data_IF_690468946798
#
_entry.id   IF_690468946798
#
_cell.length_a   1.000
_cell.length_b   1.000
_cell.length_c   1.000
_cell.angle_alpha   90.00
_cell.angle_beta   90.00
_cell.angle_gamma   90.00
#
_symmetry.space_group_name_H-M   'P 1'
#
loop_
_entity.id
_entity.type
_entity.pdbx_description
1 polymer ?
#
# COMPACT_ATOMS: atom_id res chain seq x y z
N UNK A 1 -1.29 -43.98 -6.03
CA UNK A 1 -0.01 -43.82 -4.29
C UNK A 1 -0.14 -42.91 -3.65
N UNK A 2 -0.72 -42.65 -2.70
CA UNK A 2 -1.02 -41.39 -1.64
C UNK A 2 0.56 -41.04 -1.57
N UNK A 3 1.79 -39.93 -2.00
CA UNK A 3 2.38 -39.81 -1.31
C UNK A 3 2.53 -38.54 0.14
N UNK A 4 2.36 -39.18 0.78
CA UNK A 4 2.15 -38.52 2.18
C UNK A 4 3.65 -37.49 1.99
N UNK A 5 2.56 -35.98 2.15
CA UNK A 5 3.72 -34.58 2.10
C UNK A 5 4.22 -34.62 2.79
N UNK A 6 4.49 -34.99 4.22
CA UNK A 6 5.28 -34.80 5.33
C UNK A 6 5.10 -36.38 5.94
N UNK A 7 6.15 -36.79 6.64
CA UNK A 7 6.11 -37.69 7.63
C UNK A 7 5.52 -37.30 8.99
N UNK A 8 4.58 -38.41 9.95
CA UNK A 8 4.23 -38.06 10.92
C UNK A 8 5.20 -36.96 11.70
N UNK A 9 6.71 -37.23 11.87
CA UNK A 9 7.88 -36.70 12.42
C UNK A 9 7.41 -35.58 12.16
N UNK A 10 7.42 -34.76 10.76
CA UNK A 10 7.71 -33.15 10.19
C UNK A 10 6.02 -32.64 10.47
N UNK A 11 4.84 -33.56 10.46
CA UNK A 11 3.85 -32.98 10.99
C UNK A 11 3.53 -32.57 12.60
N UNK A 12 4.28 -33.19 13.02
CA UNK A 12 4.57 -33.12 14.75
C UNK A 12 5.33 -31.74 14.98
N UNK A 13 6.39 -31.88 14.60
CA UNK A 13 7.27 -30.82 14.62
C UNK A 13 6.52 -29.35 13.98
N UNK A 14 6.10 -29.38 12.70
CA UNK A 14 5.07 -28.25 12.16
C UNK A 14 4.44 -27.84 13.20
N UNK A 15 3.63 -28.64 13.55
CA UNK A 15 2.35 -28.64 15.17
C UNK A 15 2.86 -27.82 15.92
N UNK A 16 4.35 -28.36 16.79
CA UNK A 16 4.67 -27.84 17.92
C UNK A 16 5.67 -26.85 17.88
N UNK A 17 5.88 -26.28 16.61
CA UNK A 17 6.79 -24.93 16.08
C UNK A 17 5.32 -23.91 16.05
N UNK A 18 4.19 -24.21 15.62
CA UNK A 18 3.09 -23.58 15.58
C UNK A 18 2.45 -23.48 17.02
N UNK A 19 2.04 -24.48 17.46
CA UNK A 19 1.91 -24.20 19.33
C UNK A 19 2.54 -23.22 20.14
N UNK A 20 4.00 -23.41 19.87
CA UNK A 20 4.74 -22.58 20.58
C UNK A 20 5.21 -20.84 20.02
N UNK A 21 4.73 -20.89 18.52
CA UNK A 21 4.99 -19.56 17.78
C UNK A 21 3.48 -19.02 18.08
N UNK A 22 2.14 -19.80 17.95
CA UNK A 22 0.83 -18.89 18.38
C UNK A 22 0.96 -18.18 19.66
N UNK A 23 1.68 -18.75 20.90
CA UNK A 23 1.43 -17.79 22.00
C UNK A 23 2.67 -16.34 21.84
N UNK A 24 2.64 -16.59 21.04
CA UNK A 24 4.02 -14.94 20.57
C UNK A 24 3.08 -14.59 19.48
N UNK A 25 2.31 -14.66 18.71
CA UNK A 25 1.38 -14.39 17.58
C UNK A 25 0.06 -13.71 18.40
N UNK A 26 -0.22 -14.02 19.62
CA UNK A 26 -1.45 -13.53 20.52
C UNK A 26 -0.11 -11.64 21.46
N UNK A 27 0.87 -11.73 21.11
CA UNK A 27 1.60 -10.40 21.34
C UNK A 27 2.03 -9.75 19.82
N UNK A 28 1.31 -8.14 19.92
CA UNK A 28 2.46 -7.35 19.21
C UNK A 28 2.44 -7.70 17.75
N UNK A 29 1.59 -7.68 16.52
CA UNK A 29 2.30 -7.82 15.43
C UNK A 29 2.24 -6.21 15.09
N UNK A 30 3.19 -5.27 14.93
CA UNK A 30 3.92 -4.43 14.88
C UNK A 30 3.36 -4.30 12.95
N UNK A 31 1.77 -3.31 12.97
CA UNK A 31 1.55 -2.80 11.88
C UNK A 31 2.40 -1.87 10.96
N UNK A 32 2.70 -0.72 11.43
CA UNK A 32 4.11 0.19 10.89
C UNK A 32 5.08 -0.91 9.75
N UNK A 33 5.19 -2.61 10.65
CA UNK A 33 6.46 -3.56 9.77
C UNK A 33 5.51 -4.07 8.32
N UNK A 34 4.28 -3.78 8.80
CA UNK A 34 3.57 -4.55 7.15
C UNK A 34 3.64 -3.61 6.04
N UNK A 35 3.11 -2.27 6.50
CA UNK A 35 3.58 -1.43 5.28
C UNK A 35 5.09 -1.19 4.97
N UNK A 36 6.32 -1.39 5.76
CA UNK A 36 7.55 -1.02 5.95
C UNK A 36 7.84 -1.93 4.74
N UNK A 37 7.58 -2.15 3.87
CA UNK A 37 8.96 -2.69 3.07
C UNK A 37 10.10 -2.07 3.59
N UNK A 38 11.48 -3.27 3.51
CA UNK A 38 12.68 -2.45 4.18
C UNK A 38 13.58 -1.28 3.69
N UNK A 39 12.79 -0.39 4.97
CA UNK A 39 13.25 1.07 4.82
C UNK A 39 14.78 0.82 4.86
N UNK A 40 15.99 0.54 4.15
CA UNK A 40 16.97 1.08 4.51
C UNK A 40 16.68 2.41 5.36
N UNK A 41 17.67 2.49 6.07
CA UNK A 41 17.76 3.64 7.24
C UNK A 41 18.81 4.48 6.26
N UNK A 42 17.62 5.69 5.79
CA UNK A 42 18.46 6.60 5.03
C UNK A 42 18.58 7.33 6.61
N UNK A 43 19.69 7.04 7.12
CA UNK A 43 20.29 7.69 8.01
C UNK A 43 20.39 9.05 7.57
N UNK A 44 19.76 9.76 8.39
CA UNK A 44 19.43 11.26 8.26
C UNK A 44 20.49 12.07 7.12
N UNK A 45 20.55 12.22 5.67
CA UNK A 45 21.31 13.44 5.47
C UNK A 45 21.10 14.69 6.42
N UNK A 46 21.45 14.90 7.27
CA UNK A 46 21.54 16.37 7.45
C UNK A 46 22.17 17.26 6.04
N UNK A 47 21.28 17.49 5.65
CA UNK A 47 21.31 18.75 4.29
C UNK A 47 21.79 19.65 5.16
N UNK A 48 22.80 20.29 5.69
CA UNK A 48 23.38 21.44 5.84
C UNK A 48 22.98 21.96 4.95
N UNK A 49 21.94 22.87 4.78
CA UNK A 49 21.61 23.61 3.50
C UNK A 49 22.38 24.91 3.81
N UNK A 50 24.08 24.80 3.27
CA UNK A 50 24.81 26.00 2.86
C UNK A 50 24.10 26.97 2.03
N UNK A 51 23.08 28.19 2.40
CA UNK A 51 22.93 29.26 1.57
C UNK A 51 23.91 29.84 1.00
N UNK A 52 24.26 29.71 -0.26
CA UNK A 52 25.07 31.16 -1.07
C UNK A 52 24.46 31.57 -1.23
N UNK A 53 24.05 32.59 -0.72
CA UNK A 53 23.78 33.98 -0.78
C UNK A 53 24.46 34.96 -2.05
N UNK A 54 24.86 34.72 -2.80
CA UNK A 54 25.74 35.49 -4.39
C UNK A 54 24.75 36.28 -4.69
N UNK A 55 24.83 38.32 -4.00
CA UNK A 55 24.62 38.97 -4.82
C UNK A 55 25.50 39.84 -5.66
N UNK A 56 25.22 39.75 -6.61
CA UNK A 56 26.18 40.39 -8.06
C UNK A 56 25.74 40.54 -9.20
N UNK A 57 25.06 42.04 -8.77
CA UNK A 57 25.44 42.91 -10.22
C UNK A 57 25.13 42.70 -11.84
N UNK A 58 24.01 42.45 -12.37
CA UNK A 58 23.88 43.23 -13.74
C UNK A 58 25.01 42.67 -14.83
N UNK A 59 24.66 41.84 -15.48
CA UNK A 59 24.51 42.12 -17.00
C UNK A 59 23.63 41.47 -18.35
N UNK A 60 22.73 42.99 -18.55
CA UNK A 60 22.03 42.65 -20.10
C UNK A 60 22.56 42.41 -21.30
N UNK A 61 22.06 41.22 -21.42
CA UNK A 61 22.00 40.69 -23.24
C UNK A 61 20.93 40.36 -23.71
N UNK A 62 20.03 40.52 -24.57
CA UNK A 62 19.43 40.29 -25.82
C UNK A 62 18.21 39.50 -25.43
N UNK A 63 16.91 40.42 -25.47
CA UNK A 63 16.05 40.16 -26.16
C UNK A 63 15.54 39.14 -27.21
N UNK A 64 15.58 38.03 -26.97
CA UNK A 64 15.30 36.85 -27.89
C UNK A 64 13.84 37.09 -27.23
N UNK A 65 12.78 37.29 -27.99
CA UNK A 65 11.71 37.16 -28.45
C UNK A 65 10.62 36.12 -27.22
N UNK A 66 10.02 35.72 -27.22
CA UNK A 66 8.77 35.32 -26.56
C UNK A 66 8.47 34.53 -27.57
N UNK A 67 8.92 33.05 -27.61
CA UNK A 67 7.92 32.02 -27.98
C UNK A 67 6.82 31.96 -27.17
N UNK A 68 5.90 32.66 -27.07
CA UNK A 68 4.31 31.96 -26.77
C UNK A 68 4.44 30.61 -27.67
N UNK A 69 4.94 29.52 -26.90
CA UNK A 69 4.52 27.97 -27.37
C UNK A 69 2.89 28.96 -27.85
N UNK A 70 2.98 28.56 -28.80
CA UNK A 70 1.50 28.28 -29.66
C UNK A 70 0.96 26.84 -28.79
N UNK A 71 0.01 26.64 -27.89
CA UNK A 71 -0.55 25.78 -27.89
C UNK A 71 -0.75 24.48 -28.33
N UNK A 72 -0.53 23.43 -28.86
CA UNK A 72 -0.53 22.26 -29.08
C UNK A 72 -1.38 21.96 -28.54
N UNK A 73 -3.09 21.54 -29.62
CA UNK A 73 -4.35 21.45 -29.03
C UNK A 73 -4.62 20.00 -28.31
N UNK A 74 -3.25 19.30 -27.89
CA UNK A 74 -3.99 18.35 -27.34
C UNK A 74 -2.70 17.70 -26.44
N UNK A 75 -2.85 18.82 -25.59
CA UNK A 75 -1.83 17.97 -24.36
C UNK A 75 -2.88 16.99 -23.40
N UNK A 76 -2.16 16.17 -23.37
CA UNK A 76 -3.04 14.39 -23.20
C UNK A 76 -3.72 14.59 -21.79
N UNK A 77 -4.51 14.24 -21.41
CA UNK A 77 -5.55 14.94 -20.08
C UNK A 77 -4.69 14.47 -18.80
N UNK A 78 -3.96 13.27 -18.86
CA UNK A 78 -3.50 12.90 -17.44
C UNK A 78 -2.37 14.15 -16.92
N UNK A 79 -1.44 14.55 -18.08
CA UNK A 79 -0.13 15.61 -18.09
C UNK A 79 -1.38 17.02 -18.00
N UNK A 80 -2.36 17.30 -17.89
CA UNK A 80 -3.53 18.23 -17.84
C UNK A 80 -3.66 18.21 -15.97
N UNK A 81 -3.77 17.31 -15.66
CA UNK A 81 -4.61 16.73 -14.65
C UNK A 81 -3.23 16.92 -13.55
N UNK A 82 -2.32 16.24 -13.94
CA UNK A 82 -0.83 16.58 -13.15
C UNK A 82 -0.59 18.14 -12.78
N UNK A 83 -0.60 18.90 -14.01
CA UNK A 83 -0.03 20.33 -13.61
C UNK A 83 -1.55 20.92 -13.19
N UNK A 84 -2.59 21.04 -13.04
CA UNK A 84 -3.68 20.84 -12.04
C UNK A 84 -3.45 20.50 -10.73
N UNK A 85 -2.96 19.74 -10.07
CA UNK A 85 -2.47 18.77 -9.26
C UNK A 85 -1.14 19.41 -7.98
N UNK A 86 -0.14 20.17 -9.20
CA UNK A 86 0.97 20.92 -9.12
C UNK A 86 0.28 22.39 -8.78
N UNK A 87 -0.43 22.59 -9.48
CA UNK A 87 -0.98 24.32 -9.12
C UNK A 87 -1.63 24.14 -7.76
N UNK A 88 -2.47 23.33 -7.55
CA UNK A 88 -3.02 22.76 -5.93
C UNK A 88 -2.03 22.70 -4.88
N UNK A 89 -1.07 21.84 -5.36
CA UNK A 89 -0.26 21.60 -3.90
C UNK A 89 0.56 22.55 -3.69
N UNK A 90 1.44 23.59 -5.25
CA UNK A 90 1.94 24.99 -4.91
C UNK A 90 1.24 25.84 -3.74
N UNK A 91 -0.08 26.13 -4.14
CA UNK A 91 -1.39 26.84 -3.47
C UNK A 91 -0.78 26.58 -2.13
N UNK A 92 -1.17 25.14 -1.84
CA UNK A 92 -0.90 24.96 -0.35
C UNK A 92 0.02 24.84 0.27
N UNK A 93 1.07 24.93 -0.46
CA UNK A 93 2.39 24.83 -0.17
C UNK A 93 2.56 26.61 0.69
N UNK A 94 2.60 27.65 -0.58
CA UNK A 94 2.95 28.95 -0.24
C UNK A 94 1.57 29.28 0.96
N UNK A 95 0.53 28.88 0.66
CA UNK A 95 -0.48 29.31 1.85
C UNK A 95 -0.33 29.15 2.93
N UNK A 96 -0.18 28.10 3.49
CA UNK A 96 1.05 27.46 4.50
C UNK A 96 1.76 27.88 5.08
N UNK A 97 2.88 28.35 4.19
CA UNK A 97 3.88 29.38 4.93
C UNK A 97 3.67 31.16 4.73
N UNK A 98 2.60 31.05 4.43
CA UNK A 98 2.31 32.71 4.19
C UNK A 98 1.23 33.47 5.37
N UNK A 99 0.38 31.83 4.87
CA UNK A 99 -1.17 32.26 6.29
C UNK A 99 -1.64 32.00 7.28
N UNK A 100 -0.73 30.63 6.97
CA UNK A 100 -1.39 29.64 8.28
C UNK A 100 -2.52 28.89 7.88
N UNK A 101 -3.31 29.23 7.16
CA UNK A 101 -4.54 28.77 7.23
C UNK A 101 -4.48 27.69 6.04
N UNK A 102 -4.94 26.61 6.14
CA UNK A 102 -5.42 25.73 5.09
C UNK A 102 -6.57 25.24 4.94
N UNK A 103 -6.92 26.17 3.95
CA UNK A 103 -8.40 25.21 3.04
C UNK A 103 -8.27 25.77 1.58
N UNK A 104 -7.81 24.36 0.78
CA UNK A 104 -8.41 24.08 -0.24
C UNK A 104 -9.37 22.70 -0.32
N UNK A 105 -10.42 23.15 -0.72
CA UNK A 105 -11.45 21.71 -0.98
C UNK A 105 -10.83 21.51 -2.86
N UNK A 106 -10.70 20.31 -2.88
CA UNK A 106 -10.65 19.70 -4.19
C UNK A 106 -11.43 18.48 -4.12
N UNK A 107 -11.59 17.42 -4.99
CA UNK A 107 -12.07 16.08 -5.38
C UNK A 107 -10.88 15.31 -5.60
N UNK A 108 -10.53 14.16 -4.48
CA UNK A 108 -9.77 13.53 -4.66
C UNK A 108 -9.44 12.72 -6.55
N UNK A 109 -11.02 12.28 -6.39
CA UNK A 109 -11.72 11.25 -7.33
C UNK A 109 -11.22 11.79 -8.48
N UNK A 110 -10.98 13.06 -9.12
CA UNK A 110 -10.63 13.68 -10.60
C UNK A 110 -9.11 13.16 -10.41
N UNK A 111 -8.23 12.98 -9.51
CA UNK A 111 -7.01 13.22 -9.80
C UNK A 111 -6.63 11.93 -9.14
N UNK A 112 -7.57 10.80 -9.30
CA UNK A 112 -7.42 9.05 -8.81
C UNK A 112 -5.91 8.78 -9.35
N UNK A 113 -5.80 8.93 -10.77
CA UNK A 113 -5.13 8.38 -11.72
C UNK A 113 -3.41 8.83 -11.64
N UNK A 114 -3.48 10.01 -11.28
CA UNK A 114 -1.92 10.96 -11.26
C UNK A 114 -1.40 10.43 -9.30
N UNK A 115 0.27 10.45 -10.29
CA UNK A 115 0.91 10.22 -8.81
C UNK A 115 0.74 11.04 -8.27
N UNK A 116 0.75 12.33 -8.58
CA UNK A 116 0.77 13.43 -7.63
C UNK A 116 -0.34 13.78 -6.62
N UNK A 117 -1.30 12.79 -6.81
CA UNK A 117 -2.67 13.06 -5.85
C UNK A 117 -2.21 12.43 -4.34
N UNK A 118 -1.58 11.36 -4.82
CA UNK A 118 -1.10 10.75 -2.80
C UNK A 118 -0.11 11.87 -2.30
N UNK A 119 0.94 12.80 -3.28
CA UNK A 119 1.83 13.81 -2.59
C UNK A 119 0.87 14.81 -1.80
N UNK A 120 -0.15 14.76 -2.51
CA UNK A 120 -1.60 16.16 -1.98
C UNK A 120 -1.93 15.30 -0.98
N UNK A 121 -2.65 14.39 -0.83
CA UNK A 121 -3.37 13.66 0.08
C UNK A 121 -2.49 14.07 1.26
N UNK A 122 -1.01 13.28 1.38
CA UNK A 122 -0.02 13.44 2.42
C UNK A 122 -0.43 14.37 3.53
N UNK A 123 -0.38 15.65 2.64
CA UNK A 123 -0.44 17.09 3.05
C UNK A 123 -1.93 17.54 3.72
N UNK A 124 -3.27 16.97 3.17
CA UNK A 124 -4.39 17.72 3.32
C UNK A 124 -5.29 16.89 3.97
N UNK A 125 -4.74 15.50 3.99
CA UNK A 125 -6.14 13.86 4.53
C UNK A 125 -6.47 14.43 6.16
N UNK A 126 -5.57 14.96 6.86
CA UNK A 126 -5.88 15.46 8.19
C UNK A 126 -7.04 16.49 8.11
N UNK A 127 -6.75 17.39 7.10
CA UNK A 127 -8.04 18.47 6.85
C UNK A 127 -9.38 18.08 6.74
N UNK A 128 -9.43 16.60 5.71
CA UNK A 128 -10.69 16.52 5.77
C UNK A 128 -11.41 16.09 6.86
N UNK A 129 -12.47 16.61 6.87
CA UNK A 129 -13.96 16.45 7.86
C UNK A 129 -14.46 14.75 8.03
N UNK A 130 -14.97 14.53 6.46
CA UNK A 130 -15.38 13.20 6.22
C UNK A 130 -14.19 12.01 5.68
N UNK A 131 -12.85 11.43 6.55
CA UNK A 131 -11.69 10.61 5.89
C UNK A 131 -12.47 9.58 5.47
N UNK A 132 -13.44 9.05 6.40
CA UNK A 132 -14.38 7.83 5.91
C UNK A 132 -14.93 7.94 4.54
N UNK A 133 -15.37 9.08 3.99
CA UNK A 133 -15.57 8.42 2.71
C UNK A 133 -14.81 9.19 2.00
N UNK A 134 -13.37 9.92 2.10
CA UNK A 134 -12.45 9.97 1.11
C UNK A 134 -12.17 8.19 1.08
N UNK A 135 -11.68 7.87 1.70
CA UNK A 135 -11.21 6.36 1.51
C UNK A 135 -12.20 5.51 1.56
N UNK A 136 -13.48 5.37 1.03
CA UNK A 136 -14.24 4.48 0.64
C UNK A 136 -14.99 5.14 -1.37
N UNK A 137 -14.26 6.32 -1.04
CA UNK A 137 -14.64 6.91 -2.65
C UNK A 137 -13.08 6.28 -2.87
N UNK A 138 -11.84 6.06 -2.72
CA UNK A 138 -10.96 5.96 -2.81
C UNK A 138 -11.18 3.66 -3.64
N UNK A 139 -11.77 3.32 -2.86
CA UNK A 139 -12.01 1.68 -2.69
C UNK A 139 -12.88 1.81 -3.44
N UNK A 140 -13.88 2.58 -4.25
CA UNK A 140 -14.66 2.17 -5.54
C UNK A 140 -13.45 2.82 -6.64
N UNK A 141 -12.32 3.33 -6.44
CA UNK A 141 -11.48 3.37 -8.13
C UNK A 141 -9.95 2.55 -7.91
N UNK A 142 -10.05 1.70 -6.95
CA UNK A 142 -9.35 0.85 -6.49
C UNK A 142 -8.65 0.68 -7.91
N UNK A 143 -8.77 0.22 -8.82
CA UNK A 143 -8.87 -0.23 -10.33
C UNK A 143 -7.74 0.80 -11.35
N UNK A 144 -7.84 2.10 -10.83
CA UNK A 144 -8.02 3.08 -11.71
C UNK A 144 -5.94 3.50 -10.96
N UNK A 145 -5.83 3.21 -9.71
CA UNK A 145 -4.86 3.69 -9.32
C UNK A 145 -3.61 3.31 -9.99
N UNK A 146 -2.34 3.81 -10.08
CA UNK A 146 -1.87 3.60 -10.86
C UNK A 146 -0.41 3.57 -10.33
N UNK A 147 -0.08 4.30 -9.36
CA UNK A 147 1.18 4.60 -8.72
C UNK A 147 1.25 3.90 -6.99
N UNK A 148 1.30 2.69 -7.62
CA UNK A 148 1.19 2.18 -6.40
C UNK A 148 2.03 2.03 -5.11
N UNK A 149 3.62 2.59 -5.22
CA UNK A 149 4.38 2.56 -4.42
C UNK A 149 4.12 3.77 -3.20
N UNK A 150 3.29 4.72 -3.84
CA UNK A 150 3.12 6.25 -3.30
C UNK A 150 1.58 5.49 -2.68
N UNK A 151 1.11 5.16 -3.10
CA UNK A 151 -0.20 4.69 -2.65
C UNK A 151 -0.22 3.61 -1.24
N UNK A 152 0.63 3.02 -1.40
CA UNK A 152 0.92 2.22 -0.15
C UNK A 152 1.63 2.68 0.66
N UNK A 153 2.39 4.19 1.04
CA UNK A 153 3.58 4.76 1.45
C UNK A 153 2.14 5.73 2.29
N UNK A 154 1.54 6.34 1.35
CA UNK A 154 -0.02 7.35 1.58
C UNK A 154 -0.70 6.34 3.10
N UNK A 155 -1.00 4.67 2.58
CA UNK A 155 -2.03 4.12 3.32
C UNK A 155 -1.48 3.56 4.54
N UNK A 156 -0.07 3.40 4.54
CA UNK A 156 1.12 3.22 5.73
C UNK A 156 1.02 4.26 7.07
N UNK A 157 1.20 5.53 6.35
CA UNK A 157 1.64 6.65 6.98
C UNK A 157 0.02 6.99 7.69
N UNK A 158 -1.21 6.42 7.26
CA UNK A 158 -3.11 6.99 7.65
C UNK A 158 -3.24 5.91 8.39
N UNK A 159 -2.76 4.57 8.10
CA UNK A 159 -4.06 3.60 8.46
C UNK A 159 -4.68 3.46 10.32
N UNK A 160 -3.83 4.19 10.95
CA UNK A 160 -4.32 4.09 12.64
C UNK A 160 -5.52 5.51 12.22
N UNK A 161 -5.29 6.24 11.91
CA UNK A 161 -6.14 7.32 11.61
C UNK A 161 -7.29 7.72 10.63
N UNK A 162 -7.64 6.44 9.61
CA UNK A 162 -8.47 5.74 9.07
C UNK A 162 -9.87 5.35 9.53
N UNK A 163 -10.78 6.25 9.72
CA UNK A 163 -12.23 5.42 10.55
C UNK A 163 -12.56 4.14 10.03
N UNK A 164 -13.04 3.20 10.92
CA UNK A 164 -13.64 2.58 11.01
C UNK A 164 -14.13 2.41 9.45
N UNK A 165 -13.93 1.24 8.24
CA UNK A 165 -14.67 0.80 7.42
C UNK A 165 -15.65 -0.34 7.65
N UNK A 166 -16.89 -0.16 7.71
CA UNK A 166 -17.70 -1.41 7.65
C UNK A 166 -17.85 -2.40 6.69
N UNK A 167 -18.76 -3.73 6.67
CA UNK A 167 -19.24 -4.08 5.53
C UNK A 167 -20.45 -3.41 4.38
N UNK A 168 -21.20 -2.42 5.21
CA UNK A 168 -22.44 -1.12 4.51
C UNK A 168 -21.19 -0.28 3.78
N UNK A 169 -20.28 -0.26 4.13
CA UNK A 169 -19.31 1.00 3.69
C UNK A 169 -18.96 0.65 2.18
N UNK A 170 -18.87 -0.64 2.23
CA UNK A 170 -17.94 -1.14 1.02
C UNK A 170 -19.23 -1.35 -0.34
N UNK A 171 -18.36 -0.85 -1.12
CA UNK A 171 -18.89 -1.38 -2.64
C UNK A 171 -18.94 -2.95 -3.22
N UNK A 172 -19.99 -3.74 -3.41
CA UNK A 172 -20.43 -4.32 -3.77
C UNK A 172 -19.23 -5.26 -4.36
N UNK A 173 -18.68 -4.56 -5.67
CA UNK A 173 -17.46 -4.36 -6.29
C UNK A 173 -16.07 -4.66 -5.73
N UNK A 174 -15.75 -3.90 -5.47
CA UNK A 174 -14.89 -4.16 -4.16
C UNK A 174 -14.47 -5.07 -3.82
N UNK A 175 -15.61 -5.29 -3.06
CA UNK A 175 -15.64 -6.40 -2.03
C UNK A 175 -15.22 -8.10 -2.47
N UNK A 176 -15.70 -7.88 -3.95
CA UNK A 176 -15.53 -9.30 -4.62
C UNK A 176 -14.54 -9.13 -5.56
N UNK A 177 -13.68 -8.08 -5.87
CA UNK A 177 -12.61 -7.75 -7.08
C UNK A 177 -11.30 -7.09 -6.36
N UNK A 178 -11.50 -6.54 -5.08
CA UNK A 178 -10.29 -6.13 -4.28
C UNK A 178 -8.65 -6.88 -4.93
N UNK A 179 -8.62 -8.32 -5.21
CA UNK A 179 -7.52 -8.74 -5.34
C UNK A 179 -6.83 -8.90 -6.49
N UNK A 180 -7.58 -8.18 -7.22
CA UNK A 180 -7.52 -7.94 -9.11
C UNK A 180 -6.63 -7.44 -9.41
N UNK A 181 -5.92 -6.28 -8.47
CA UNK A 181 -5.48 -5.16 -8.26
C UNK A 181 -4.41 -4.75 -6.71
N UNK A 182 -3.29 -4.76 -6.85
CA UNK A 182 -2.28 -4.51 -5.76
C UNK A 182 -2.99 -2.76 -4.79
N UNK A 183 -3.23 -2.08 -5.25
CA UNK A 183 -4.24 -1.07 -4.65
C UNK A 183 -5.56 -1.85 -3.73
N UNK A 184 -6.19 -2.54 -4.40
CA UNK A 184 -7.49 -3.38 -3.41
C UNK A 184 -6.94 -4.08 -2.72
N UNK A 185 -5.56 -4.92 -2.36
CA UNK A 185 -4.57 -5.30 -1.72
C UNK A 185 -4.78 -4.54 -0.15
N UNK A 186 -3.96 -3.47 -0.73
CA UNK A 186 -3.38 -2.52 0.17
C UNK A 186 -4.61 -2.04 1.09
N UNK A 187 -5.37 -1.56 0.22
CA UNK A 187 -7.40 -1.52 1.07
C UNK A 187 -7.61 -2.16 1.91
N UNK A 188 -7.53 -3.71 1.26
CA UNK A 188 -8.47 -4.38 2.25
C UNK A 188 -7.48 -4.95 2.94
N UNK A 189 -5.85 -4.57 3.05
CA UNK A 189 -4.93 -5.37 4.34
C UNK A 189 -5.61 -3.42 5.37
N UNK A 190 -6.11 -2.40 4.97
CA UNK A 190 -5.62 -1.69 5.78
C UNK A 190 -7.03 -1.38 6.33
N UNK A 191 -8.60 -1.97 5.51
CA UNK A 191 -9.84 -2.03 6.51
C UNK A 191 -9.85 -3.08 7.47
N UNK A 192 -9.10 -4.42 7.05
CA UNK A 192 -8.75 -5.33 8.41
C UNK A 192 -8.33 -5.11 9.49
N UNK A 193 -7.32 -4.17 9.40
CA UNK A 193 -6.57 -3.70 10.27
C UNK A 193 -7.40 -2.85 11.24
N UNK A 194 -8.21 -2.29 10.95
CA UNK A 194 -9.49 -1.45 11.17
C UNK A 194 -11.10 -1.41 11.72
N UNK A 195 -11.16 -2.68 10.79
CA UNK A 195 -12.11 -3.59 11.30
C UNK A 195 -12.17 -5.09 11.09
N UNK A 196 -12.20 -5.92 11.83
CA UNK A 196 -12.30 -7.35 11.80
C UNK A 196 -13.77 -8.23 11.20
N UNK A 197 -14.87 -6.90 11.30
CA UNK A 197 -16.06 -7.30 10.72
C UNK A 197 -16.14 -7.72 9.05
N UNK A 198 -15.05 -7.28 8.76
CA UNK A 198 -15.01 -7.68 7.10
C UNK A 198 -13.79 -8.82 6.93
N UNK A 199 -13.20 -9.69 8.21
CA UNK A 199 -12.93 -10.96 8.17
C UNK A 199 -13.31 -12.05 6.97
N UNK A 200 -15.03 -12.12 7.41
CA UNK A 200 -15.41 -13.66 6.58
C UNK A 200 -15.12 -13.37 5.05
N UNK A 201 -15.78 -11.96 4.73
CA UNK A 201 -16.04 -11.69 3.66
C UNK A 201 -14.23 -11.97 2.45
N UNK A 202 -13.53 -10.68 2.92
CA UNK A 202 -11.77 -11.37 2.62
C UNK A 202 -11.50 -12.88 2.62
N UNK A 203 -11.58 -13.21 3.53
CA UNK A 203 -11.11 -14.88 3.74
C UNK A 203 -11.97 -15.68 2.49
N UNK A 204 -13.35 -15.29 2.39
CA UNK A 204 -14.07 -15.91 1.02
C UNK A 204 -13.81 -16.15 -0.14
N UNK A 205 -13.54 -14.53 -0.10
CA UNK A 205 -12.85 -14.38 -1.74
C UNK A 205 -11.61 -14.81 -2.01
N UNK A 206 -10.95 -14.51 -1.29
CA UNK A 206 -9.46 -14.77 -1.14
C UNK A 206 -9.17 -16.63 -1.41
N UNK A 207 -9.72 -17.30 -0.36
CA UNK A 207 -9.48 -18.69 -0.77
C UNK A 207 -9.78 -19.13 -1.90
N UNK A 208 -11.45 -18.54 -2.64
CA UNK A 208 -11.77 -19.46 -3.92
C UNK A 208 -11.14 -18.36 -5.07
N UNK A 209 -10.11 -17.53 -5.10
CA UNK A 209 -9.43 -16.91 -6.02
C UNK A 209 -8.40 -16.78 -5.64
N UNK A 210 -7.68 -17.48 -4.64
CA UNK A 210 -6.03 -17.19 -4.84
C UNK A 210 -4.91 -17.04 -5.79
N UNK A 211 -5.49 -17.60 -6.95
CA UNK A 211 -4.36 -17.73 -7.89
C UNK A 211 -4.38 -15.71 -8.32
N UNK A 212 -5.39 -15.37 -8.78
CA UNK A 212 -5.67 -14.44 -8.90
C UNK A 212 -4.94 -13.22 -7.87
N UNK A 213 -4.99 -13.22 -6.83
CA UNK A 213 -4.00 -12.76 -5.81
C UNK A 213 -2.67 -12.56 -5.64
N UNK A 214 -2.25 -14.10 -5.97
CA UNK A 214 -0.89 -14.40 -5.74
C UNK A 214 -0.03 -13.48 -7.20
N UNK A 215 -0.55 -12.82 -8.14
CA UNK A 215 0.23 -12.92 -9.25
C UNK A 215 0.70 -11.07 -8.21
N UNK A 216 0.12 -10.60 -7.87
CA UNK A 216 0.61 -8.85 -6.69
C UNK A 216 1.89 -9.48 -5.74
N UNK A 217 2.30 -8.58 -5.78
CA UNK A 217 3.63 -8.09 -4.21
C UNK A 217 2.67 -8.40 -3.17
N UNK A 218 2.05 -7.52 -2.89
CA UNK A 218 0.95 -6.96 -1.82
C UNK A 218 -0.06 -7.94 -1.09
N UNK A 219 -0.05 -9.40 -2.03
CA UNK A 219 -1.01 -9.95 -1.20
C UNK A 219 -0.54 -10.82 0.53
N UNK A 220 1.21 -10.82 0.57
CA UNK A 220 1.97 -11.50 1.50
C UNK A 220 1.80 -10.36 2.29
N UNK A 221 1.47 -9.10 2.94
CA UNK A 221 0.86 -8.38 4.01
C UNK A 221 -0.57 -8.59 4.13
N UNK A 222 -1.28 -8.38 3.07
CA UNK A 222 -2.68 -8.76 3.37
C UNK A 222 -3.13 -10.07 3.96
N UNK A 223 -2.40 -11.33 3.34
CA UNK A 223 -2.01 -12.52 4.10
C UNK A 223 -2.06 -12.93 5.40
N UNK A 224 -1.06 -11.93 5.77
CA UNK A 224 -0.39 -11.94 6.91
C UNK A 224 -1.44 -11.14 8.22
N UNK A 225 -2.12 -10.40 7.58
CA UNK A 225 -3.11 -9.34 8.31
C UNK A 225 -4.59 -10.31 8.62
N UNK A 226 -4.63 -10.92 7.38
CA UNK A 226 -5.75 -11.73 7.48
C UNK A 226 -5.65 -13.34 8.15
N UNK A 227 -4.67 -13.66 8.29
CA UNK A 227 -4.58 -14.87 9.01
C UNK A 227 -4.77 -14.21 10.55
N UNK A 228 -4.43 -12.86 11.36
CA UNK A 228 -5.03 -12.89 12.60
C UNK A 228 -6.17 -13.10 12.99
N UNK A 229 -6.57 -13.57 11.98
CA UNK A 229 -8.46 -13.39 12.10
C UNK A 229 -8.71 -14.89 12.18
N UNK A 230 -7.98 -15.81 11.41
CA UNK A 230 -8.31 -17.17 10.89
C UNK A 230 -8.12 -18.14 12.27
N UNK A 231 -9.35 -19.51 11.92
CA UNK A 231 -8.56 -20.43 13.02
C UNK A 231 -7.54 -21.25 12.41
N UNK A 232 -7.33 -22.31 13.27
CA UNK A 232 -6.34 -23.38 12.81
C UNK A 232 -6.53 -23.35 11.29
N UNK A 233 -7.49 -24.29 10.75
CA UNK A 233 -7.50 -24.62 9.63
C UNK A 233 -7.97 -23.85 8.41
N UNK A 234 -8.17 -22.10 8.83
CA UNK A 234 -8.74 -21.83 7.88
C UNK A 234 -6.96 -21.12 7.44
N UNK A 235 -5.91 -20.84 8.26
CA UNK A 235 -4.63 -20.51 8.22
C UNK A 235 -3.82 -21.51 7.35
N UNK A 236 -4.11 -22.81 7.57
CA UNK A 236 -3.45 -23.94 6.69
C UNK A 236 -4.09 -24.17 5.59
N UNK A 237 -5.29 -24.25 5.11
CA UNK A 237 -5.06 -23.92 3.74
C UNK A 237 -5.63 -22.40 2.89
N UNK A 238 -4.89 -21.43 3.62
CA UNK A 238 -4.08 -20.48 3.38
C UNK A 238 -2.74 -20.53 2.44
N UNK A 239 -2.08 -21.24 3.94
CA UNK A 239 -0.68 -21.33 3.42
C UNK A 239 -1.07 -22.49 2.06
N UNK A 240 -1.31 -23.57 2.65
CA UNK A 240 -1.30 -24.67 1.50
C UNK A 240 -1.52 -23.70 -0.05
N UNK A 241 -2.38 -23.27 -0.39
CA UNK A 241 -2.65 -22.03 -1.45
C UNK A 241 -1.65 -21.54 -1.92
N UNK A 242 -1.17 -20.57 -0.90
CA UNK A 242 0.55 -20.23 -1.76
C UNK A 242 1.80 -20.84 -1.41
N UNK A 243 1.99 -22.09 -1.56
CA UNK A 243 2.59 -23.11 -1.64
C UNK A 243 3.70 -23.11 -2.84
N UNK A 244 2.65 -22.87 -4.10
CA UNK A 244 3.46 -23.26 -5.60
C UNK A 244 4.01 -21.82 -5.81
N UNK A 245 3.61 -20.81 -5.49
CA UNK A 245 4.31 -19.17 -5.57
C UNK A 245 5.12 -18.94 -4.88
N UNK A 246 4.93 -19.39 -3.16
CA UNK A 246 6.63 -19.23 -2.91
C UNK A 246 7.88 -20.17 -3.13
N UNK A 247 7.47 -21.59 -4.08
CA UNK A 247 8.07 -21.89 -4.85
C UNK A 247 8.63 -21.06 -6.43
N UNK A 248 8.19 -20.68 -6.99
CA UNK A 248 8.42 -20.08 -7.69
C UNK A 248 9.06 -18.61 -7.88
N UNK A 249 8.64 -17.88 -6.89
CA UNK A 249 9.16 -16.38 -6.65
C UNK A 249 10.93 -16.64 -5.61
N UNK A 250 11.07 -18.14 -4.98
CA UNK A 250 12.18 -18.19 -4.32
C UNK A 250 13.32 -17.73 -4.72
N UNK A 251 13.62 -17.75 -5.70
CA UNK A 251 14.75 -17.81 -7.23
C UNK A 251 15.19 -16.19 -7.22
N UNK A 252 13.61 -15.31 -6.83
CA UNK A 252 13.65 -13.75 -7.70
C UNK A 252 13.80 -13.09 -5.95
N UNK A 253 14.76 -12.36 -5.96
CA UNK A 253 15.12 -11.78 -4.66
C UNK A 253 14.37 -10.64 -4.14
N UNK A 254 14.22 -10.03 -5.17
CA UNK A 254 13.24 -8.80 -5.10
C UNK A 254 11.76 -9.24 -5.00
N UNK A 255 11.48 -10.28 -5.53
CA UNK A 255 9.57 -11.04 -5.33
C UNK A 255 9.57 -11.25 -3.94
N UNK A 256 10.91 -12.48 -3.31
CA UNK A 256 11.02 -13.15 -2.58
C UNK A 256 11.01 -12.16 -0.77
N UNK A 257 12.29 -11.28 -0.81
CA UNK A 257 11.87 -9.98 -0.39
C UNK A 257 10.57 -9.88 0.63
N UNK A 258 9.54 -9.68 -0.16
CA UNK A 258 8.09 -9.52 -0.45
C UNK A 258 7.45 -10.17 0.49
N UNK A 259 7.45 -11.54 0.53
CA UNK A 259 7.35 -12.83 0.97
C UNK A 259 7.71 -13.00 2.36
N UNK A 260 9.31 -12.55 2.32
CA UNK A 260 9.79 -12.92 3.41
C UNK A 260 8.77 -12.47 4.86
N UNK A 261 8.12 -11.42 4.82
CA UNK A 261 7.33 -10.52 6.07
C UNK A 261 6.67 -11.88 6.57
N UNK A 262 5.66 -12.72 5.11
CA UNK A 262 4.69 -13.90 5.49
C UNK A 262 5.47 -14.94 6.23
N UNK A 263 6.49 -15.40 5.27
CA UNK A 263 7.27 -16.50 5.95
C UNK A 263 7.52 -16.59 7.51
N UNK A 264 8.41 -14.95 7.71
CA UNK A 264 8.42 -14.75 9.22
C UNK A 264 7.28 -14.99 10.19
N UNK A 265 6.31 -13.93 9.73
CA UNK A 265 5.14 -14.60 10.64
C UNK A 265 4.46 -16.04 10.52
N UNK A 266 4.93 -16.49 9.88
CA UNK A 266 5.11 -18.38 10.23
C UNK A 266 5.78 -19.14 11.07
N UNK A 267 6.95 -18.67 11.40
CA UNK A 267 8.18 -19.17 11.86
C UNK A 267 8.94 -19.61 10.79
N UNK A 268 9.11 -19.22 9.51
CA UNK A 268 9.52 -20.17 8.98
C UNK A 268 10.64 -19.33 8.05
N UNK A 269 11.67 -19.45 8.02
CA UNK A 269 13.20 -18.82 7.68
C UNK A 269 13.15 -19.53 6.03
N UNK A 270 13.69 -18.21 5.08
CA UNK A 270 13.66 -18.50 3.48
C UNK A 270 14.53 -19.92 3.46
N UNK A 271 15.19 -20.80 3.81
CA UNK A 271 16.20 -22.05 3.93
C UNK A 271 15.07 -23.15 4.10
N UNK A 272 13.99 -22.43 4.74
CA UNK A 272 12.94 -23.64 5.22
C UNK A 272 11.83 -24.29 3.68
N UNK A 273 11.74 -23.22 2.92
CA UNK A 273 11.14 -23.20 1.71
C UNK A 273 12.06 -24.73 1.08
N UNK A 274 11.78 -25.93 0.97
CA UNK A 274 12.48 -26.54 0.40
C UNK A 274 12.44 -26.86 -1.36
N UNK A 275 13.53 -27.50 -1.93
CA UNK A 275 13.54 -27.67 -3.38
C UNK A 275 12.58 -28.21 -4.01
#
# INVERSE_FOLDING_TARGET
>A
MDSNFMTTKEKDYVSYIFTKNTRQLKGDIDYKKVFSGIKQDYTSFKNDIKTSFVFGKDTCRDNKKNRYFTASKNIPQNLQLECEVDNIYTKLICTRYFTNEISISYDPMKYIKTNKLWDLLQLTFESFDDKKNVIVKISKHFEDIEAIDKFTDFINDWYDKIPQVTAFDLDKDFSVNFMTKSSGLVLATCFLIGNNDLYEIFYNNTINNMEVALIHNEIWNFLVVLMNFCNKEQKFELIKSTKERLHEIKCDNEKFDKAKTFLKCLGLEPEDISL
#
